data_IF_684254491171
#
_entry.id   IF_684254491171
#
_cell.length_a   1.000
_cell.length_b   1.000
_cell.length_c   1.000
_cell.angle_alpha   90.00
_cell.angle_beta   90.00
_cell.angle_gamma   90.00
#
_symmetry.space_group_name_H-M   'P 1'
#
loop_
_entity.id
_entity.type
_entity.pdbx_description
1 polymer ?
#
# COMPACT_ATOMS: atom_id res chain seq x y z
N UNK A 1 -7.12 -14.76 9.09
CA UNK A 1 -6.46 -13.32 8.67
C UNK A 1 -5.93 -12.65 10.54
N UNK A 2 -4.90 -12.24 10.55
CA UNK A 2 -4.61 -11.87 12.09
C UNK A 2 -4.68 -10.11 11.90
N UNK A 3 -4.83 -9.55 12.87
CA UNK A 3 -4.27 -8.39 12.93
C UNK A 3 -2.83 -8.23 13.83
N UNK A 4 -1.65 -7.12 13.29
CA UNK A 4 -0.91 -6.92 14.47
C UNK A 4 -0.64 -5.58 14.31
N UNK A 5 -0.30 -5.10 15.62
CA UNK A 5 0.56 -3.65 15.41
C UNK A 5 1.36 -4.08 14.95
N UNK A 6 1.98 -2.67 14.27
CA UNK A 6 3.23 -2.58 13.62
C UNK A 6 3.80 -1.11 13.30
N UNK A 7 5.23 -0.80 13.25
CA UNK A 7 5.34 0.56 13.10
C UNK A 7 6.49 0.52 11.73
N UNK A 8 6.11 1.81 11.15
CA UNK A 8 6.80 1.61 9.71
C UNK A 8 7.83 1.94 9.65
N UNK A 9 8.99 1.07 9.06
CA UNK A 9 10.37 1.55 8.39
C UNK A 9 10.43 2.32 7.20
N UNK A 10 9.78 2.46 6.50
CA UNK A 10 9.91 2.73 4.97
C UNK A 10 8.61 2.33 4.19
N UNK A 11 8.32 3.37 3.43
CA UNK A 11 7.15 3.44 1.97
C UNK A 11 8.62 2.98 1.40
N UNK A 12 8.02 1.78 0.34
CA UNK A 12 9.57 1.77 -0.92
C UNK A 12 8.57 2.06 -2.17
N UNK A 13 7.40 1.89 -2.68
CA UNK A 13 6.73 1.93 -3.28
C UNK A 13 4.64 2.37 -3.00
N UNK A 14 4.28 2.53 -3.86
CA UNK A 14 2.71 2.96 -3.24
C UNK A 14 1.72 1.66 -3.29
N UNK A 15 2.74 0.55 -3.39
CA UNK A 15 2.00 -0.59 -2.78
C UNK A 15 3.04 -1.83 -2.01
N UNK A 16 4.08 -1.28 -1.70
CA UNK A 16 5.27 -1.73 -0.60
C UNK A 16 5.70 -0.75 0.52
N UNK A 17 5.70 -1.74 1.69
CA UNK A 17 5.98 -0.71 2.53
C UNK A 17 6.45 -1.75 3.79
N UNK A 18 8.09 -1.08 4.52
CA UNK A 18 8.49 -2.43 5.36
C UNK A 18 8.51 -2.03 6.15
N UNK A 19 8.19 -3.03 7.53
CA UNK A 19 7.56 -2.66 8.82
C UNK A 19 8.08 -3.43 10.16
N UNK A 20 7.94 -3.17 11.09
CA UNK A 20 8.49 -3.78 12.53
C UNK A 20 7.16 -4.53 12.83
N UNK A 21 6.89 -5.77 12.82
CA UNK A 21 5.98 -6.05 13.32
C UNK A 21 5.88 -6.85 14.73
N UNK A 22 5.26 -6.67 15.66
CA UNK A 22 4.91 -6.42 17.12
C UNK A 22 4.09 -7.71 17.45
N UNK A 23 4.36 -8.85 17.27
CA UNK A 23 3.77 -10.47 17.73
C UNK A 23 3.27 -10.27 19.23
N UNK A 24 3.55 -9.37 20.27
CA UNK A 24 3.19 -9.36 21.46
C UNK A 24 4.93 -9.98 22.80
N UNK A 25 4.38 -10.07 23.55
CA UNK A 25 4.96 -10.32 24.75
C UNK A 25 6.56 -9.63 24.68
N UNK A 26 6.87 -8.63 23.94
CA UNK A 26 7.98 -7.86 23.62
C UNK A 26 8.78 -8.65 22.65
N UNK A 27 8.35 -9.39 21.96
CA UNK A 27 8.82 -10.07 20.83
C UNK A 27 8.80 -8.88 18.99
N UNK A 28 9.53 -8.82 18.24
CA UNK A 28 9.04 -7.84 16.86
C UNK A 28 9.97 -8.60 16.48
N UNK A 29 9.20 -8.50 14.55
CA UNK A 29 9.95 -9.47 13.56
C UNK A 29 10.10 -8.07 12.82
N UNK A 30 11.32 -8.07 12.74
CA UNK A 30 11.75 -6.36 12.26
C UNK A 30 12.38 -6.54 10.62
N UNK A 31 12.04 -5.81 10.28
CA UNK A 31 11.99 -5.20 8.54
C UNK A 31 11.89 -5.95 7.70
N UNK A 32 10.15 -6.36 8.45
CA UNK A 32 8.93 -7.29 7.24
C UNK A 32 8.99 -6.28 5.88
N UNK A 33 8.80 -6.74 4.71
CA UNK A 33 8.02 -6.50 3.85
C UNK A 33 7.06 -6.85 3.55
N UNK A 34 6.10 -5.59 3.27
CA UNK A 34 4.10 -5.98 3.33
C UNK A 34 4.27 -5.24 2.05
N UNK A 35 3.61 -6.17 0.93
CA UNK A 35 2.75 -6.24 -0.47
C UNK A 35 1.45 -5.60 -0.02
N UNK A 36 0.78 -4.54 -0.67
CA UNK A 36 -0.09 -4.23 -0.64
C UNK A 36 -1.29 -5.66 -0.65
N UNK A 37 -2.21 -5.87 -0.46
CA UNK A 37 -3.20 -6.83 -0.95
C UNK A 37 -4.11 -6.82 -1.53
N UNK A 38 -4.26 -6.80 -2.80
CA UNK A 38 -5.61 -6.38 -3.71
C UNK A 38 -5.41 -5.27 -4.82
N UNK A 39 -4.85 -4.84 -4.30
CA UNK A 39 -4.13 -3.58 -5.21
C UNK A 39 -3.03 -3.82 -5.90
N UNK A 40 -2.63 -3.20 -6.74
CA UNK A 40 -1.42 -2.87 -8.08
C UNK A 40 -1.25 -0.95 -8.29
N UNK A 41 -0.29 -0.86 -8.18
CA UNK A 41 -0.44 0.88 -7.96
C UNK A 41 0.99 1.59 -9.24
N UNK A 42 1.04 2.33 -10.02
CA UNK A 42 1.60 2.44 -10.83
C UNK A 42 3.51 2.56 -10.22
N UNK A 43 4.05 2.18 -11.13
CA UNK A 43 5.52 2.03 -10.48
C UNK A 43 6.26 3.17 -10.02
N UNK A 44 6.79 3.67 -9.19
CA UNK A 44 7.62 5.15 -8.84
C UNK A 44 9.17 4.87 -9.56
N UNK A 45 9.54 3.54 -9.37
CA UNK A 45 10.99 3.26 -10.00
C UNK A 45 10.95 2.85 -11.63
N UNK A 46 10.88 3.58 -12.22
CA UNK A 46 10.58 3.38 -13.57
C UNK A 46 10.82 4.27 -14.22
N UNK A 47 11.67 3.89 -15.77
CA UNK A 47 11.88 4.91 -16.67
C UNK A 47 10.58 5.57 -17.85
N UNK A 48 9.46 5.55 -17.40
CA UNK A 48 8.65 5.90 -17.61
C UNK A 48 8.56 6.59 -17.20
N UNK A 49 8.58 8.34 -17.77
CA UNK A 49 8.33 9.26 -16.96
C UNK A 49 7.06 10.10 -16.67
N UNK A 50 5.95 9.09 -17.36
CA UNK A 50 4.56 9.29 -17.17
C UNK A 50 4.61 8.64 -16.05
N UNK A 51 4.54 7.32 -16.44
CA UNK A 51 3.85 6.50 -15.26
C UNK A 51 4.72 6.98 -13.97
N UNK A 52 6.11 7.16 -13.91
CA UNK A 52 6.74 7.58 -12.64
C UNK A 52 6.13 8.73 -11.84
N UNK A 53 5.51 9.69 -12.18
CA UNK A 53 4.37 10.70 -12.07
C UNK A 53 3.35 10.06 -11.42
N UNK A 54 2.85 9.18 -11.77
CA UNK A 54 1.52 8.48 -10.98
C UNK A 54 2.08 7.64 -9.98
N UNK A 55 2.84 7.23 -9.46
CA UNK A 55 3.66 5.68 -8.70
C UNK A 55 4.35 6.77 -7.81
N UNK A 56 4.90 7.99 -7.90
CA UNK A 56 5.06 9.27 -6.94
C UNK A 56 3.94 10.06 -6.02
N UNK A 57 3.06 10.00 -7.27
CA UNK A 57 1.27 10.53 -6.29
C UNK A 57 1.05 9.26 -5.67
N UNK A 58 0.91 8.24 -6.13
CA UNK A 58 0.43 6.64 -5.11
C UNK A 58 1.28 6.46 -3.96
N UNK A 59 2.62 6.58 -4.17
CA UNK A 59 3.72 6.75 -2.76
C UNK A 59 3.69 7.89 -1.97
N UNK A 60 3.48 9.05 -2.31
CA UNK A 60 2.79 10.05 -1.58
C UNK A 60 1.88 9.91 -0.39
N UNK A 61 0.72 9.47 -1.21
CA UNK A 61 -0.54 9.21 -0.54
C UNK A 61 -0.49 8.00 0.67
N UNK A 62 0.17 7.44 0.31
CA UNK A 62 0.77 6.73 1.32
C UNK A 62 1.58 6.94 2.46
N UNK A 63 2.52 7.74 2.19
CA UNK A 63 3.52 8.35 2.79
C UNK A 63 2.49 9.59 3.83
N UNK A 64 1.75 9.68 3.59
CA UNK A 64 0.53 10.56 4.71
C UNK A 64 0.21 9.75 5.41
N UNK A 65 -0.67 8.53 5.03
CA UNK A 65 -1.12 7.86 5.88
C UNK A 65 -0.10 6.66 6.49
N UNK A 66 0.97 6.84 6.49
CA UNK A 66 2.19 6.21 7.18
C UNK A 66 3.37 6.71 7.16
N UNK A 67 3.53 7.98 8.23
CA UNK A 67 4.61 8.44 8.42
C UNK A 67 5.87 7.14 8.85
N UNK A 68 6.87 7.72 8.78
CA UNK A 68 8.39 6.85 9.36
C UNK A 68 8.13 7.14 10.92
N UNK A 69 8.26 5.38 11.62
CA UNK A 69 8.08 5.58 12.58
C UNK A 69 6.55 5.64 13.59
N UNK A 70 5.77 5.75 12.58
CA UNK A 70 4.10 5.47 13.19
C UNK A 70 4.03 4.34 13.48
N UNK A 71 2.98 4.27 14.56
CA UNK A 71 2.20 2.96 14.98
C UNK A 71 0.93 3.10 14.00
N UNK A 72 0.68 1.41 13.00
CA UNK A 72 -0.27 1.24 12.98
C UNK A 72 -1.06 0.29 12.68
N UNK A 73 -1.94 -0.53 12.02
CA UNK A 73 -2.42 -1.87 12.50
C UNK A 73 -2.15 -2.97 10.72
N UNK A 74 -1.69 -3.48 10.89
CA UNK A 74 -1.34 -4.56 9.95
C UNK A 74 -2.47 -5.65 9.61
N UNK A 75 -2.97 -5.81 8.62
CA UNK A 75 -4.17 -7.06 8.60
C UNK A 75 -3.30 -8.17 7.57
N UNK A 76 -2.94 -9.66 7.96
CA UNK A 76 -2.72 -9.93 7.59
C UNK A 76 -3.22 -10.94 6.53
N UNK A 77 -3.13 -11.45 5.47
CA UNK A 77 -3.86 -12.90 4.80
C UNK A 77 -2.84 -14.29 4.73
N UNK A 78 -3.79 -14.44 5.62
CA UNK A 78 -3.18 -16.12 6.16
C UNK A 78 -2.40 -17.01 5.10
N UNK A 79 -2.02 -18.12 5.57
CA UNK A 79 -1.42 -18.55 4.47
C UNK A 79 0.22 -18.07 2.69
N UNK A 80 -0.58 -16.69 3.23
CA UNK A 80 -0.30 -16.29 1.58
C UNK A 80 1.17 -15.21 1.83
N UNK A 81 2.33 -15.60 1.26
CA UNK A 81 3.24 -14.96 0.84
C UNK A 81 3.25 -14.91 -0.24
N UNK A 82 3.69 -13.39 -0.46
CA UNK A 82 3.59 -12.98 -2.27
C UNK A 82 5.19 -13.63 -2.88
N UNK A 83 5.33 -13.63 -4.29
CA UNK A 83 6.60 -13.90 -4.65
C UNK A 83 7.59 -12.97 -4.29
N UNK A 84 8.52 -13.89 -3.94
CA UNK A 84 9.81 -13.00 -3.33
C UNK A 84 9.68 -12.39 -1.98
N UNK A 85 9.15 -13.57 -1.46
CA UNK A 85 9.05 -13.79 0.33
C UNK A 85 8.26 -12.54 1.23
N UNK A 86 7.33 -11.82 0.11
CA UNK A 86 6.62 -9.95 0.83
C UNK A 86 5.66 -11.04 1.37
N UNK A 87 5.26 -10.68 2.59
CA UNK A 87 4.11 -10.60 3.07
C UNK A 87 2.94 -9.95 2.55
N UNK A 88 1.81 -10.64 2.55
CA UNK A 88 0.08 -9.64 1.98
C UNK A 88 -0.25 -9.28 2.81
N UNK A 89 -0.90 -7.85 2.87
CA UNK A 89 -1.74 -7.45 3.96
C UNK A 89 -2.55 -5.96 3.37
N UNK A 90 -3.17 -5.58 4.75
CA UNK A 90 -3.94 -4.34 4.80
C UNK A 90 -3.27 -3.52 5.28
N UNK A 91 -3.57 -2.30 5.83
CA UNK A 91 -2.98 -1.18 6.59
C UNK A 91 -4.28 -0.90 6.85
N UNK A 92 -4.24 -0.96 7.79
CA UNK A 92 -5.83 -0.52 9.00
C UNK A 92 -5.29 1.09 9.30
N UNK A 93 -5.34 2.19 9.49
CA UNK A 93 -4.92 3.61 9.84
C UNK A 93 -6.53 4.19 10.40
N UNK A 94 -6.42 4.69 11.34
CA UNK A 94 -6.52 6.18 11.82
C UNK A 94 -6.92 7.28 11.47
N UNK A 95 -8.12 7.63 10.78
CA UNK A 95 -7.94 9.21 9.97
C UNK A 95 -8.19 10.58 10.96
N UNK A 96 -7.95 11.24 11.13
CA UNK A 96 -8.13 12.32 12.38
C UNK A 96 -9.16 13.08 12.05
N UNK A 97 -9.27 13.47 10.25
CA UNK A 97 -10.07 14.22 9.96
C UNK A 97 -11.51 13.56 10.01
N UNK A 98 -11.59 12.57 9.45
CA UNK A 98 -12.81 12.16 9.76
C UNK A 98 -13.47 11.14 11.19
N UNK A 99 -12.24 11.13 12.18
CA UNK A 99 -12.50 10.40 13.45
C UNK A 99 -13.30 9.02 12.69
N UNK A 100 -12.39 8.18 12.11
CA UNK A 100 -12.60 6.75 11.71
C UNK A 100 -11.45 6.28 11.07
N UNK A 101 -11.95 5.09 11.32
CA UNK A 101 -10.49 4.32 10.75
C UNK A 101 -10.69 3.59 9.60
N UNK A 102 -9.92 3.52 8.75
CA UNK A 102 -10.08 3.56 7.05
C UNK A 102 -8.55 2.25 6.59
N UNK A 103 -9.00 1.71 5.71
CA UNK A 103 -8.26 0.29 5.23
C UNK A 103 -7.76 1.22 3.87
N UNK A 104 -6.42 1.61 3.93
CA UNK A 104 -5.76 2.27 3.08
C UNK A 104 -5.78 1.88 1.92
N UNK A 105 -5.56 0.04 1.95
CA UNK A 105 -5.82 -0.42 0.31
C UNK A 105 -7.17 -0.08 -0.24
N UNK A 106 -8.27 0.37 0.64
CA UNK A 106 -9.64 0.31 0.10
C UNK A 106 -9.81 1.70 -0.29
N UNK A 107 -8.73 3.11 -0.01
CA UNK A 107 -8.75 4.39 -0.13
C UNK A 107 -7.81 4.61 -1.00
N UNK A 108 -6.76 4.29 -1.56
CA UNK A 108 -5.99 3.94 -2.70
C UNK A 108 -6.73 3.60 -4.01
N UNK A 109 -8.00 2.68 -3.65
CA UNK A 109 -8.28 2.82 -5.19
C UNK A 109 -9.98 3.78 -4.90
N UNK A 110 -10.28 4.01 -4.09
CA UNK A 110 -11.43 4.93 -3.93
C UNK A 110 -10.38 6.09 -4.84
N UNK A 111 -9.34 6.57 -4.40
CA UNK A 111 -8.48 8.04 -4.85
C UNK A 111 -7.97 7.93 -6.54
N UNK A 112 -8.55 6.95 -6.72
CA UNK A 112 -7.40 6.56 -8.13
C UNK A 112 -6.19 6.53 -8.27
N UNK A 113 -5.66 6.22 -7.75
CA UNK A 113 -3.94 5.81 -6.97
C UNK A 113 -3.80 4.30 -7.31
N UNK A 114 -4.80 3.67 -7.00
CA UNK A 114 -4.60 1.88 -7.47
C UNK A 114 -5.59 1.31 -7.88
N UNK A 115 -5.02 0.46 -9.06
CA UNK A 115 -6.14 -0.48 -9.71
C UNK A 115 -5.88 -1.69 -8.66
N UNK A 116 -7.82 -1.93 -8.60
CA UNK A 116 -7.99 -3.33 -7.86
C UNK A 116 -7.75 -5.05 -8.35
N UNK A 117 -6.83 -5.76 -8.14
CA UNK A 117 -6.18 -6.81 -7.95
C UNK A 117 -6.67 -7.77 -8.01
N UNK A 118 -6.86 -9.06 -9.00
CA UNK A 118 -7.48 -10.38 -8.39
C UNK A 118 -6.84 -11.37 -9.09
N UNK A 119 -5.49 -10.83 -9.63
CA UNK A 119 -5.04 -11.76 -11.18
C UNK A 119 -5.28 -11.85 -12.34
N UNK A 120 -6.40 -10.56 -12.83
CA UNK A 120 -6.55 -10.18 -14.11
C UNK A 120 -5.05 -10.32 -15.01
N UNK A 121 -5.24 -9.79 -15.88
CA UNK A 121 -4.43 -9.62 -17.40
C UNK A 121 -3.08 -8.15 -16.96
N UNK A 122 -2.05 -9.00 -17.10
CA UNK A 122 -1.42 -7.41 -17.45
C UNK A 122 -1.73 -6.49 -18.18
N UNK A 123 -2.21 -6.72 -19.36
CA UNK A 123 -3.48 -5.86 -20.01
C UNK A 123 -4.25 -5.24 -19.60
N UNK A 124 -5.09 -5.75 -18.73
CA UNK A 124 -6.21 -5.49 -18.34
C UNK A 124 -6.26 -4.11 -17.27
N UNK A 125 -4.94 -4.28 -16.55
CA UNK A 125 -4.21 -3.72 -15.26
C UNK A 125 -3.95 -2.48 -16.22
N UNK A 126 -3.37 -2.74 -16.99
CA UNK A 126 -2.50 -1.54 -17.60
C UNK A 126 -3.74 -0.43 -18.20
N UNK A 127 -4.98 -1.39 -19.15
CA UNK A 127 -5.86 -0.02 -19.08
C UNK A 127 -6.72 0.78 -17.96
N UNK A 128 -6.54 -0.07 -17.25
CA UNK A 128 -7.22 0.13 -15.96
C UNK A 128 -6.32 1.30 -15.03
N UNK A 129 -5.14 1.55 -14.99
CA UNK A 129 -4.34 2.53 -14.82
C UNK A 129 -3.97 3.63 -16.00
N UNK A 130 -4.25 3.72 -17.28
CA UNK A 130 -4.57 4.39 -17.70
C UNK A 130 -5.65 5.49 -17.93
N UNK A 131 -6.99 4.54 -17.20
CA UNK A 131 -8.05 5.04 -17.14
C UNK A 131 -8.01 5.59 -15.61
N UNK A 132 -7.31 5.36 -14.73
CA UNK A 132 -7.10 6.29 -13.61
C UNK A 132 -6.28 7.37 -13.99
N UNK A 133 -5.31 7.81 -14.44
CA UNK A 133 -4.79 8.70 -15.17
C UNK A 133 -6.02 9.89 -15.10
N UNK A 134 -6.81 9.97 -15.90
CA UNK A 134 -7.94 11.08 -16.11
C UNK A 134 -8.83 10.99 -14.80
N UNK A 135 -8.79 10.31 -14.12
CA UNK A 135 -9.27 10.84 -12.65
C UNK A 135 -8.53 10.99 -11.27
N UNK A 136 -7.62 10.68 -11.43
CA UNK A 136 -6.53 10.91 -9.82
C UNK A 136 -6.09 12.43 -10.10
N UNK A 137 -6.32 12.84 -8.65
CA UNK A 137 -6.05 14.12 -8.47
C UNK A 137 -4.62 13.93 -7.69
N UNK A 138 -3.32 15.01 -8.57
CA UNK A 138 -1.97 14.81 -8.29
C UNK A 138 -1.92 15.64 -7.47
N UNK A 139 -2.85 16.75 -7.12
CA UNK A 139 -2.21 17.72 -6.25
C UNK A 139 -1.96 19.26 -6.70
N UNK A 140 -2.19 19.41 -8.26
CA UNK A 140 -1.92 20.03 -8.97
C UNK A 140 -2.84 21.48 -8.98
#
# INVERSE_FOLDING_TARGET
MYEYACKIVRVIDGDTTDVDIDLGFGVWLKKQRIRFYGIDTPESRTRDATEKIYGNAAKSLVMSYLPVGSSQILITHKDEVGKYGRILGKFKCYDSETDAWIILNNLMIQEHHAVAYHGQSKEDIEEQHLANRELVDLGE
#
